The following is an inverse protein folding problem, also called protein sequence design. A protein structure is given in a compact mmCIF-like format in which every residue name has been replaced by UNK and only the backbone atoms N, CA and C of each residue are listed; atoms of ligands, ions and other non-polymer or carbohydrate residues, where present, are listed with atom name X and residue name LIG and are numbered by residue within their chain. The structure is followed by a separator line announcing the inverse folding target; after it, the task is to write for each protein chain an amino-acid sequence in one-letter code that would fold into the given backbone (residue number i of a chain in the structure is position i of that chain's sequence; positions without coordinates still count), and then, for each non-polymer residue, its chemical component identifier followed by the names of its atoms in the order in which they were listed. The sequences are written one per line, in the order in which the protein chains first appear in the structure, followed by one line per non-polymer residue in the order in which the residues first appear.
data_IF_911431785588
#
_entry.id   IF_911431785588
#
_cell.length_a   1.000
_cell.length_b   1.000
_cell.length_c   1.000
_cell.angle_alpha   90.00
_cell.angle_beta   90.00
_cell.angle_gamma   90.00
#
_symmetry.space_group_name_H-M   'P 1'
#
loop_
_entity.id
_entity.type
_entity.pdbx_description
1 polymer ?
#
# COMPACT_ATOMS: atom_id res chain seq x y z
N UNK A 1 60.66 -4.22 11.22
CA UNK A 1 59.24 -3.37 11.86
C UNK A 1 57.69 -4.25 10.74
N UNK A 2 57.39 -4.69 11.13
CA UNK A 2 56.51 -5.93 10.76
C UNK A 2 55.02 -5.25 10.55
N UNK A 3 54.13 -4.18 9.61
CA UNK A 3 53.01 -3.78 9.76
C UNK A 3 52.30 -4.91 9.79
N UNK A 4 51.50 -5.21 10.53
CA UNK A 4 49.78 -5.77 10.27
C UNK A 4 48.64 -5.34 9.57
N UNK A 5 48.50 -5.77 8.46
CA UNK A 5 47.37 -5.23 7.98
C UNK A 5 46.42 -6.06 8.68
N UNK A 6 45.87 -5.43 9.46
CA UNK A 6 44.13 -5.27 9.49
C UNK A 6 43.07 -5.79 8.99
N UNK A 7 42.81 -6.77 8.23
CA UNK A 7 41.45 -6.94 7.08
C UNK A 7 40.34 -6.84 7.73
N UNK A 8 39.72 -5.54 8.15
CA UNK A 8 38.39 -5.58 9.12
C UNK A 8 37.16 -6.47 7.32
N UNK A 9 36.90 -7.29 8.04
CA UNK A 9 35.89 -8.05 7.04
C UNK A 9 34.66 -7.36 6.93
N UNK A 10 34.22 -6.43 6.63
CA UNK A 10 33.08 -6.01 6.87
C UNK A 10 31.62 -6.92 6.42
N UNK A 11 31.27 -7.88 7.17
CA UNK A 11 30.24 -8.46 6.90
C UNK A 11 29.02 -7.50 7.19
N UNK A 12 28.69 -6.95 5.71
CA UNK A 12 27.38 -6.57 5.11
C UNK A 12 26.37 -7.35 5.79
N UNK A 13 25.57 -7.18 6.33
CA UNK A 13 24.41 -7.95 6.50
C UNK A 13 23.41 -7.55 5.46
N UNK A 14 23.16 -8.07 4.70
CA UNK A 14 22.01 -8.19 3.48
C UNK A 14 20.83 -8.02 3.86
N UNK A 15 20.12 -6.69 3.72
CA UNK A 15 19.29 -6.43 3.90
C UNK A 15 18.09 -7.23 2.81
N UNK A 16 17.08 -7.72 3.16
CA UNK A 16 16.20 -8.88 2.57
C UNK A 16 15.49 -7.84 1.64
N UNK A 17 14.83 -8.15 0.65
CA UNK A 17 14.77 -7.53 -0.89
C UNK A 17 13.23 -6.92 -0.07
N UNK A 18 12.90 -6.80 0.91
CA UNK A 18 11.80 -6.35 1.59
C UNK A 18 11.76 -5.44 2.57
N UNK A 19 12.97 -5.09 2.84
CA UNK A 19 13.19 -4.51 4.13
C UNK A 19 13.51 -2.91 3.81
N UNK A 20 12.32 -2.12 4.41
CA UNK A 20 12.59 -0.86 3.92
C UNK A 20 13.69 0.09 5.29
N UNK A 21 14.73 0.55 5.08
CA UNK A 21 15.40 1.43 5.29
C UNK A 21 14.44 2.59 6.50
N UNK A 22 15.42 3.13 7.49
CA UNK A 22 14.57 4.15 8.48
C UNK A 22 14.27 5.14 7.46
N UNK A 23 14.81 6.07 6.71
CA UNK A 23 14.36 6.90 5.55
C UNK A 23 13.20 6.70 4.71
N UNK A 24 13.10 5.53 4.03
CA UNK A 24 12.11 4.75 3.27
C UNK A 24 10.47 4.06 4.38
N UNK A 25 10.82 4.28 5.23
CA UNK A 25 9.73 4.19 6.18
C UNK A 25 8.90 5.49 6.87
N UNK A 26 10.06 6.06 6.48
CA UNK A 26 9.49 7.72 7.44
C UNK A 26 8.80 8.47 5.75
N UNK A 27 9.00 8.20 5.20
CA UNK A 27 8.42 8.55 3.52
C UNK A 27 6.96 7.56 3.58
N UNK A 28 7.35 6.51 3.76
CA UNK A 28 6.10 5.50 3.67
C UNK A 28 5.22 5.92 4.59
N UNK A 29 5.09 5.85 5.42
CA UNK A 29 4.29 6.64 6.68
C UNK A 29 3.82 7.69 6.45
N UNK A 30 4.69 8.70 6.07
CA UNK A 30 4.27 10.24 5.63
C UNK A 30 3.48 9.57 4.10
N UNK A 31 3.48 9.09 3.36
CA UNK A 31 2.19 8.54 2.09
C UNK A 31 0.87 8.09 2.75
N UNK A 32 1.25 7.16 3.73
CA UNK A 32 0.07 6.48 4.21
C UNK A 32 -1.09 7.54 5.24
N UNK A 33 -0.30 8.38 5.96
CA UNK A 33 -0.90 9.60 6.68
C UNK A 33 -1.86 10.75 5.65
N UNK A 34 -0.73 11.01 4.55
CA UNK A 34 -1.26 11.70 3.86
C UNK A 34 -2.50 11.44 2.79
N UNK A 35 -2.48 10.13 2.09
CA UNK A 35 -3.35 9.28 1.64
C UNK A 35 -4.63 9.30 2.91
N UNK A 36 -4.87 9.01 4.10
CA UNK A 36 -5.99 8.84 5.06
C UNK A 36 -6.38 10.72 5.23
N UNK A 37 -5.47 12.10 5.09
CA UNK A 37 -5.97 13.20 5.60
C UNK A 37 -6.80 13.64 3.99
N UNK A 38 -6.24 13.17 2.68
CA UNK A 38 -6.75 14.00 1.32
C UNK A 38 -8.05 12.77 1.12
N UNK A 39 -8.50 11.96 1.80
CA UNK A 39 -9.61 11.47 1.92
C UNK A 39 -10.49 11.51 3.21
N UNK A 40 -10.40 12.75 3.74
CA UNK A 40 -11.60 12.92 5.15
C UNK A 40 -12.95 13.31 3.97
N UNK A 41 -13.93 12.43 4.33
CA UNK A 41 -15.30 13.14 3.98
C UNK A 41 -16.17 13.59 5.39
N UNK A 42 -15.82 15.06 5.43
CA UNK A 42 -16.27 15.74 6.14
C UNK A 42 -15.84 15.75 7.76
N UNK A 43 -14.18 15.26 7.76
CA UNK A 43 -13.62 15.00 8.70
C UNK A 43 -13.09 13.87 9.04
N UNK A 44 -13.97 13.02 8.77
CA UNK A 44 -13.82 11.33 8.90
C UNK A 44 -13.26 10.55 7.71
N UNK A 45 -12.16 9.64 8.17
CA UNK A 45 -12.01 8.62 6.99
C UNK A 45 -12.87 7.87 6.72
N UNK A 46 -13.49 7.70 5.93
CA UNK A 46 -14.49 6.57 5.43
C UNK A 46 -14.52 5.48 4.75
N UNK A 47 -14.54 4.17 5.30
CA UNK A 47 -14.06 2.91 4.46
C UNK A 47 -15.41 2.11 5.20
N UNK A 48 -15.67 1.41 3.61
CA UNK A 48 -16.67 0.52 3.21
C UNK A 48 -16.76 -0.45 4.35
N UNK A 49 -17.42 -1.33 4.59
CA UNK A 49 -17.64 -2.97 5.30
C UNK A 49 -18.57 -3.63 4.15
N UNK A 50 -17.82 -4.25 3.78
CA UNK A 50 -19.10 -5.41 2.65
C UNK A 50 -19.73 -6.23 3.69
N UNK A 51 -19.00 -6.57 4.92
CA UNK A 51 -19.38 -7.58 5.36
C UNK A 51 -20.66 -7.47 6.11
N UNK A 52 -19.97 -6.18 6.62
CA UNK A 52 -21.54 -5.75 7.46
C UNK A 52 -22.78 -4.43 6.99
N UNK A 53 -22.36 -4.47 5.68
CA UNK A 53 -23.16 -3.84 4.86
C UNK A 53 -23.00 -2.48 5.18
N UNK A 54 -21.91 -2.25 6.19
CA UNK A 54 -21.64 -0.45 6.69
C UNK A 54 -20.71 0.51 6.48
N UNK A 55 -20.67 1.67 6.49
CA UNK A 55 -19.91 2.33 6.07
C UNK A 55 -19.15 3.29 7.91
N UNK A 56 -18.12 2.70 7.93
CA UNK A 56 -16.91 3.68 8.58
C UNK A 56 -16.27 4.60 8.61
N UNK A 57 -17.12 5.79 9.82
CA UNK A 57 -16.55 6.86 9.48
C UNK A 57 -15.93 7.16 10.79
N UNK A 58 -14.50 7.20 10.44
CA UNK A 58 -13.26 6.79 10.92
C UNK A 58 -12.48 8.07 11.62
N UNK A 59 -11.81 8.18 12.68
CA UNK A 59 -10.49 8.98 12.99
C UNK A 59 -9.44 8.42 13.41
N UNK A 60 -8.40 8.68 12.76
CA UNK A 60 -6.95 8.14 12.68
C UNK A 60 -6.79 8.09 14.28
N UNK A 61 -6.27 6.82 15.29
CA UNK A 61 -5.42 7.15 16.12
C UNK A 61 -3.79 6.99 16.20
N UNK A 62 -3.69 6.05 15.48
CA UNK A 62 -2.22 5.53 15.62
C UNK A 62 -2.01 4.86 13.83
N UNK A 63 -0.88 5.17 13.72
CA UNK A 63 -0.25 4.71 12.59
C UNK A 63 0.99 4.01 12.82
N UNK A 64 1.22 2.52 12.99
CA UNK A 64 2.48 1.61 13.46
C UNK A 64 3.51 1.74 12.22
N UNK A 65 4.57 1.47 12.91
CA UNK A 65 5.85 1.63 13.26
C UNK A 65 6.65 0.68 12.14
N UNK A 66 5.56 -0.13 11.93
CA UNK A 66 5.86 -1.19 11.34
C UNK A 66 5.26 -1.73 9.52
N UNK A 67 6.06 -1.87 8.78
CA UNK A 67 5.52 -2.67 7.24
C UNK A 67 5.70 -4.18 7.15
N UNK A 68 4.51 -4.44 7.11
CA UNK A 68 4.66 -5.76 6.38
C UNK A 68 5.06 -5.81 5.02
N UNK A 69 6.48 -6.60 4.67
CA UNK A 69 6.87 -7.03 3.29
C UNK A 69 5.35 -7.92 2.73
N UNK A 70 4.76 -7.92 1.77
CA UNK A 70 3.83 -9.05 1.31
C UNK A 70 4.64 -9.35 -0.05
N UNK A 71 5.73 -8.31 -0.62
CA UNK A 71 6.53 -8.84 -2.09
C UNK A 71 7.21 -7.89 -2.13
N UNK A 72 8.02 -8.02 -2.79
CA UNK A 72 9.28 -6.38 -3.50
C UNK A 72 8.82 -5.52 -3.07
N UNK A 73 7.33 -5.19 -3.99
CA UNK A 73 6.80 -4.19 -4.24
C UNK A 73 5.60 -3.50 -3.36
N UNK A 74 5.00 -4.39 -3.26
CA UNK A 74 3.64 -4.44 -1.69
C UNK A 74 3.96 -4.57 -0.89
N UNK A 75 3.53 -3.49 0.22
CA UNK A 75 3.44 -4.01 2.09
C UNK A 75 2.38 -3.39 2.40
N UNK A 76 2.08 -3.84 3.67
CA UNK A 76 0.82 -3.59 4.57
C UNK A 76 1.22 -3.08 5.74
N UNK A 77 0.72 -1.94 6.05
CA UNK A 77 0.52 -1.50 7.23
C UNK A 77 -0.72 -1.35 8.25
N UNK A 78 -0.91 -1.34 9.52
CA UNK A 78 -1.79 -1.48 10.44
C UNK A 78 -1.77 -0.22 10.81
N UNK A 79 -2.63 0.31 10.93
CA UNK A 79 -3.49 1.55 11.64
C UNK A 79 -4.78 1.57 12.49
N UNK A 80 -4.81 2.14 13.55
CA UNK A 80 -5.67 1.98 15.00
C UNK A 80 -6.32 3.30 14.62
N UNK A 81 -7.81 3.06 14.29
CA UNK A 81 -9.02 4.32 14.16
C UNK A 81 -9.89 4.01 15.05
N UNK A 82 -10.78 5.10 15.46
CA UNK A 82 -11.51 5.11 16.36
C UNK A 82 -13.28 5.79 15.33
N UNK A 83 -14.26 4.88 15.45
CA UNK A 83 -15.66 5.49 15.19
C UNK A 83 -15.58 6.84 15.62
N UNK A 84 -16.07 7.71 14.91
CA UNK A 84 -16.60 9.16 15.13
C UNK A 84 -17.77 9.20 15.92
N UNK A 85 -18.66 8.50 15.65
CA UNK A 85 -20.22 8.50 16.46
C UNK A 85 -20.20 7.76 17.02
N UNK A 86 -19.22 6.63 17.17
CA UNK A 86 -19.48 5.20 18.48
C UNK A 86 -18.38 5.51 18.88
N UNK A 87 -18.30 4.20 19.28
CA UNK A 87 -17.34 3.38 20.64
C UNK A 87 -16.50 2.14 20.17
N UNK A 88 -16.52 2.07 18.17
CA UNK A 88 -15.97 1.23 17.75
C UNK A 88 -14.10 1.52 17.99
N UNK A 89 -13.56 0.59 17.82
CA UNK A 89 -11.88 0.87 17.49
C UNK A 89 -11.95 -0.43 16.66
N UNK A 90 -11.07 0.38 15.54
CA UNK A 90 -10.97 -0.36 14.00
C UNK A 90 -9.57 -0.48 14.10
N UNK A 91 -9.07 -1.87 13.50
CA UNK A 91 -7.65 -1.74 12.52
C UNK A 91 -7.85 -1.63 11.16
N UNK A 92 -7.26 -0.89 11.06
CA UNK A 92 -7.52 -0.93 9.40
C UNK A 92 -5.76 -1.20 8.54
N UNK A 93 -5.43 -2.32 7.80
CA UNK A 93 -4.41 -2.56 6.96
C UNK A 93 -4.23 -1.33 5.84
N UNK A 94 -3.22 -1.10 5.61
CA UNK A 94 -3.21 0.13 4.18
C UNK A 94 -2.34 -1.01 3.34
N UNK A 95 -2.66 -1.38 2.37
CA UNK A 95 -1.93 -1.76 1.51
C UNK A 95 -1.55 -0.81 0.21
N UNK A 96 -0.02 -1.08 0.14
CA UNK A 96 0.55 0.28 -0.87
C UNK A 96 1.98 -0.44 -1.20
N UNK A 97 1.63 0.39 -2.76
CA UNK A 97 3.01 0.01 -3.50
C UNK A 97 3.91 0.98 -3.18
N UNK A 98 5.40 0.29 -3.63
CA UNK A 98 6.55 0.81 -4.01
C UNK A 98 6.40 1.50 -5.85
N UNK A 99 5.95 2.42 -5.91
CA UNK A 99 5.87 3.55 -7.14
C UNK A 99 6.87 4.03 -7.69
N UNK A 100 8.02 3.70 -8.54
CA UNK A 100 8.98 4.63 -8.84
C UNK A 100 9.63 5.30 -7.84
N UNK A 101 10.02 6.39 -7.25
CA UNK A 101 10.59 7.49 -6.27
C UNK A 101 9.77 7.68 -5.01
N UNK A 102 8.25 7.19 -4.80
CA UNK A 102 7.25 7.04 -4.06
C UNK A 102 6.30 5.72 -3.75
N UNK A 103 5.13 6.46 -2.90
CA UNK A 103 4.11 5.45 -2.66
C UNK A 103 2.94 5.47 -2.90
N UNK A 104 1.98 4.43 -3.12
CA UNK A 104 0.98 4.54 -3.31
C UNK A 104 -0.19 3.82 -3.17
N UNK A 105 -0.58 4.31 -1.67
CA UNK A 105 -2.32 3.40 -1.36
C UNK A 105 -2.96 3.18 -2.21
N UNK A 106 -2.91 1.35 -2.11
CA UNK A 106 -3.94 1.07 -3.30
C UNK A 106 -5.12 0.50 -2.41
N UNK A 107 -5.50 0.19 -1.09
CA UNK A 107 -6.16 -0.54 -0.27
C UNK A 107 -6.40 0.08 0.85
N UNK A 108 -7.33 0.39 1.67
CA UNK A 108 -7.65 0.05 3.11
C UNK A 108 -8.63 -1.40 3.64
N UNK A 109 -8.18 -2.04 4.02
CA UNK A 109 -8.83 -3.11 4.70
C UNK A 109 -8.82 -3.37 6.27
N UNK A 110 -9.93 -3.54 6.62
CA UNK A 110 -10.68 -3.67 7.81
C UNK A 110 -10.23 -5.19 8.16
N UNK A 111 -9.59 -5.44 9.19
CA UNK A 111 -8.76 -6.41 10.23
C UNK A 111 -9.52 -7.16 10.79
N UNK A 112 -9.64 -5.95 12.10
CA UNK A 112 -10.06 -6.08 13.28
C UNK A 112 -11.12 -5.28 13.29
N UNK A 113 -12.14 -5.74 14.37
CA UNK A 113 -13.24 -4.74 14.95
C UNK A 113 -13.80 -4.97 16.14
N UNK A 114 -13.44 -3.74 16.78
CA UNK A 114 -13.18 -4.20 18.80
C UNK A 114 -12.42 -5.20 19.21
N UNK A 115 -11.41 -5.09 18.78
CA UNK A 115 -10.45 -6.23 19.16
C UNK A 115 -10.49 -7.77 18.81
N UNK A 116 -11.52 -7.98 17.77
CA UNK A 116 -11.89 -8.94 17.31
C UNK A 116 -11.32 -8.98 15.87
N UNK A 117 -10.15 -10.15 15.53
CA UNK A 117 -10.17 -10.60 14.26
C UNK A 117 -11.19 -10.38 13.22
N UNK A 118 -11.13 -10.47 12.31
CA UNK A 118 -12.15 -10.56 11.10
C UNK A 118 -12.05 -11.64 10.20
N UNK A 119 -12.41 -12.51 9.50
CA UNK A 119 -12.03 -13.41 8.54
C UNK A 119 -11.42 -12.07 7.92
N UNK A 120 -10.14 -12.60 7.20
CA UNK A 120 -9.65 -11.33 6.39
C UNK A 120 -10.45 -10.75 5.11
N UNK A 121 -10.71 -9.96 4.84
CA UNK A 121 -10.92 -9.14 3.74
C UNK A 121 -10.12 -9.54 3.06
N UNK A 122 -8.80 -10.20 3.20
CA UNK A 122 -7.41 -10.14 2.20
C UNK A 122 -7.74 -10.66 1.14
N UNK A 123 -7.84 -9.44 0.29
CA UNK A 123 -7.39 -9.70 -0.97
C UNK A 123 -6.81 -10.88 -1.40
N UNK A 124 -7.44 -11.60 -1.78
CA UNK A 124 -7.08 -13.43 -2.26
C UNK A 124 -5.79 -13.43 -2.90
N UNK A 125 -4.95 -14.30 -3.24
CA UNK A 125 -3.74 -13.94 -3.57
C UNK A 125 -3.73 -13.23 -5.16
N UNK A 126 -4.26 -13.43 -5.77
CA UNK A 126 -4.94 -13.09 -7.39
C UNK A 126 -5.20 -11.17 -7.05
N UNK A 127 -5.84 -11.18 -6.34
CA UNK A 127 -6.27 -9.59 -5.53
C UNK A 127 -4.49 -8.79 -5.31
N UNK A 128 -3.60 -9.68 -4.34
CA UNK A 128 -2.21 -9.17 -4.26
C UNK A 128 -1.59 -9.29 -5.56
N UNK A 129 -1.74 -9.94 -6.69
CA UNK A 129 -0.58 -9.85 -7.71
C UNK A 129 -1.33 -8.74 -8.23
N UNK A 130 -2.78 -8.32 -8.48
CA UNK A 130 -3.69 -7.18 -9.08
C UNK A 130 -3.11 -6.14 -8.13
N UNK A 131 -2.83 -5.80 -7.02
CA UNK A 131 -2.80 -4.50 -6.45
C UNK A 131 -1.16 -4.45 -6.88
N UNK A 132 -0.10 -5.39 -7.00
CA UNK A 132 1.03 -4.90 -7.46
C UNK A 132 1.17 -4.92 -8.59
N UNK A 133 0.54 -4.99 -9.55
CA UNK A 133 0.55 -4.73 -11.01
C UNK A 133 -0.30 -3.87 -11.88
N UNK A 134 -1.44 -2.89 -10.88
CA UNK A 134 -2.58 -2.22 -11.17
C UNK A 134 -1.85 -0.85 -11.17
N UNK A 135 -0.41 -0.77 -11.87
CA UNK A 135 -0.25 0.70 -11.97
C UNK A 135 -1.46 0.83 -13.09
N UNK A 136 -2.03 1.84 -12.48
CA UNK A 136 -3.33 2.53 -13.42
C UNK A 136 -4.03 1.38 -14.53
N UNK A 137 -5.09 1.80 -14.54
CA UNK A 137 -6.01 1.17 -15.62
C UNK A 137 -5.69 2.22 -17.03
N UNK A 138 -4.62 1.69 -18.02
CA UNK A 138 -4.21 2.31 -19.15
C UNK A 138 -5.29 1.96 -20.07
N UNK A 139 -5.87 2.82 -20.90
CA UNK A 139 -7.04 2.94 -21.94
C UNK A 139 -5.80 3.33 -23.41
N UNK A 140 -6.26 2.72 -24.07
CA UNK A 140 -6.19 3.14 -26.03
C UNK A 140 -6.90 4.36 -26.14
N UNK A 141 -6.21 5.44 -26.71
CA UNK A 141 -7.05 6.51 -27.20
C UNK A 141 -7.60 6.65 -28.53
N UNK A 142 -7.87 5.17 -28.87
CA UNK A 142 -8.85 4.77 -30.22
C UNK A 142 -9.82 3.88 -29.40
N UNK A 143 -9.67 3.94 -28.20
CA UNK A 143 -10.80 2.54 -27.49
C UNK A 143 -10.37 1.26 -27.04
N UNK A 144 -9.67 0.69 -28.20
CA UNK A 144 -9.57 -0.66 -28.96
C UNK A 144 -8.94 -1.37 -27.26
N UNK A 145 -8.38 -0.88 -26.44
CA UNK A 145 -7.52 -1.85 -25.03
C UNK A 145 -8.22 -0.84 -23.79
N UNK A 146 -8.50 -1.71 -22.78
CA UNK A 146 -8.34 -0.88 -21.24
C UNK A 146 -8.06 -2.47 -20.40
N UNK A 147 -6.95 -1.67 -19.85
CA UNK A 147 -6.21 -2.99 -19.09
C UNK A 147 -4.82 -2.35 -18.53
N UNK A 148 -3.98 -3.38 -17.59
CA UNK A 148 -2.66 -2.52 -16.64
C UNK A 148 -1.89 -2.58 -18.43
N UNK A 149 -0.85 -1.42 -17.65
CA UNK A 149 0.73 -0.88 -18.30
C UNK A 149 0.86 -1.95 -19.18
N UNK A 150 1.47 -2.20 -20.53
CA UNK A 150 2.00 -2.78 -21.33
C UNK A 150 3.81 -2.71 -21.06
N UNK A 151 4.22 -3.59 -21.24
CA UNK A 151 5.74 -3.45 -20.74
C UNK A 151 6.86 -2.06 -21.68
N UNK A 152 6.12 -1.84 -22.78
CA UNK A 152 6.74 -0.96 -23.65
C UNK A 152 6.01 0.19 -23.72
N UNK A 153 4.85 0.27 -22.49
CA UNK A 153 3.44 1.72 -22.62
C UNK A 153 2.80 1.43 -23.98
N UNK A 154 3.03 0.63 -24.90
CA UNK A 154 1.92 0.77 -26.07
C UNK A 154 0.70 -0.25 -25.95
N UNK A 155 -0.50 0.24 -26.74
CA UNK A 155 -1.45 -0.58 -26.95
C UNK A 155 -1.23 -1.84 -27.90
N UNK A 156 -1.30 -3.21 -27.07
CA UNK A 156 -1.03 -4.35 -27.97
C UNK A 156 -1.87 -4.61 -29.36
N UNK A 157 -2.52 -4.00 -29.59
CA UNK A 157 -3.52 -3.92 -30.46
C UNK A 157 -3.37 -3.17 -31.62
N UNK A 158 -2.73 -1.20 -31.61
CA UNK A 158 -2.75 -0.31 -32.42
C UNK A 158 -1.51 0.23 -32.62
N UNK A 159 -0.78 -0.06 -31.33
CA UNK A 159 1.07 0.10 -30.92
C UNK A 159 0.84 1.70 -30.80
N UNK A 160 -0.16 2.52 -30.42
CA UNK A 160 -0.28 3.69 -29.48
C UNK A 160 0.02 3.80 -28.24
N UNK A 161 0.92 4.89 -27.91
CA UNK A 161 1.40 4.90 -26.30
C UNK A 161 -0.38 4.93 -25.74
N UNK A 162 -0.27 3.98 -24.27
CA UNK A 162 -1.32 3.92 -23.55
C UNK A 162 -1.52 5.31 -22.72
N UNK A 163 -2.95 5.47 -22.15
CA UNK A 163 -3.11 6.99 -21.58
C UNK A 163 -3.85 6.54 -19.66
N UNK A 164 -2.98 6.51 -19.06
CA UNK A 164 -3.74 6.26 -17.27
C UNK A 164 -5.14 6.71 -17.10
N UNK A 165 -6.06 5.71 -17.31
CA UNK A 165 -7.33 6.10 -16.70
C UNK A 165 -7.51 6.76 -15.53
N UNK A 166 -7.21 8.33 -15.04
CA UNK A 166 -7.68 8.83 -14.12
C UNK A 166 -8.94 8.69 -12.96
#
# INVERSE_FOLDING_TARGET
MTVVVALVLMAGWASSAGDLTPVEMKSFRQAVKAHVQEHLEEGAFVVRDEKLDKEWRLKLIRLHDEARPMSDKLYSVCADFKEVAGAAKLDVDFLVNRAGSGWEVRQAVIHMVGGKPRAAQAAPAASLKRLETAAGVFVCPMGDYSGPKTADGRCPKCGMNLVEKK
#
